data_IF_437046332545
#
_entry.id   IF_437046332545
#
_cell.length_a   1.000
_cell.length_b   1.000
_cell.length_c   1.000
_cell.angle_alpha   90.00
_cell.angle_beta   90.00
_cell.angle_gamma   90.00
#
_symmetry.space_group_name_H-M   'P 1'
#
loop_
_entity.id
_entity.type
_entity.pdbx_description
1 polymer ?
#
# COMPACT_ATOMS: atom_id res chain seq x y z
N UNK A 1 25.80 -7.89 -23.56
CA UNK A 1 25.54 -6.64 -22.93
C UNK A 1 25.86 -6.41 -21.33
N UNK A 2 26.33 -5.86 -20.85
CA UNK A 2 26.60 -5.43 -19.70
C UNK A 2 25.62 -5.74 -19.07
N UNK A 3 25.34 -6.20 -18.05
CA UNK A 3 24.72 -6.68 -17.19
C UNK A 3 23.90 -5.32 -16.90
N UNK A 4 22.99 -5.59 -17.02
CA UNK A 4 22.01 -4.43 -15.95
C UNK A 4 21.98 -4.81 -14.89
N UNK A 5 22.62 -5.46 -14.23
CA UNK A 5 23.05 -5.71 -13.35
C UNK A 5 23.49 -4.92 -12.40
N UNK A 6 22.90 -4.39 -11.61
CA UNK A 6 23.10 -3.07 -10.46
C UNK A 6 23.73 -4.00 -8.92
N UNK A 7 25.22 -3.35 -9.20
CA UNK A 7 25.60 -3.37 -7.67
C UNK A 7 24.62 -2.70 -6.49
N UNK A 8 23.56 -3.81 -6.14
CA UNK A 8 22.74 -3.18 -4.81
C UNK A 8 23.47 -2.34 -3.97
N UNK A 9 24.46 -2.21 -3.59
CA UNK A 9 25.25 -1.20 -2.66
C UNK A 9 24.98 -0.21 -2.89
N UNK A 10 25.79 0.06 -4.22
CA UNK A 10 26.21 1.10 -4.82
C UNK A 10 24.77 2.16 -5.30
N UNK A 11 24.13 1.18 -5.55
CA UNK A 11 22.86 1.55 -6.47
C UNK A 11 22.05 2.50 -5.13
N UNK A 12 21.68 1.49 -3.63
CA UNK A 12 21.25 2.43 -2.58
C UNK A 12 21.62 3.47 -2.14
N UNK A 13 23.07 3.72 -2.13
CA UNK A 13 23.72 4.55 -1.89
C UNK A 13 23.03 6.10 -2.46
N UNK A 14 23.20 6.35 -3.84
CA UNK A 14 22.57 7.11 -4.55
C UNK A 14 21.34 7.03 -4.34
N UNK A 15 20.09 6.57 -3.83
CA UNK A 15 18.99 6.46 -4.09
C UNK A 15 18.76 6.89 -2.67
N UNK A 16 17.46 7.48 -2.04
CA UNK A 16 17.07 7.84 -0.84
C UNK A 16 16.76 6.70 -0.06
N UNK A 17 17.24 6.63 0.83
CA UNK A 17 17.00 5.22 2.26
C UNK A 17 15.17 5.36 1.76
N UNK A 18 14.32 6.08 1.70
CA UNK A 18 12.81 6.46 2.13
C UNK A 18 12.47 7.14 1.14
N UNK A 19 11.97 6.16 0.16
CA UNK A 19 11.54 7.19 -1.07
C UNK A 19 9.93 6.25 -0.56
N UNK A 20 9.16 7.62 -0.83
CA UNK A 20 7.60 6.79 -0.61
C UNK A 20 6.68 6.32 -1.72
N UNK A 21 7.20 6.14 -3.10
CA UNK A 21 6.56 5.27 -3.78
C UNK A 21 7.35 4.32 -4.12
N UNK A 22 8.47 3.75 -3.20
CA UNK A 22 8.99 2.43 -3.22
C UNK A 22 8.24 1.81 -2.13
N UNK A 23 7.78 2.97 -0.98
CA UNK A 23 6.91 1.80 0.61
C UNK A 23 5.90 1.82 0.17
N UNK A 24 5.03 2.61 -0.67
CA UNK A 24 3.50 1.89 -0.82
C UNK A 24 3.78 1.16 -2.05
N UNK A 25 4.11 0.80 -3.28
CA UNK A 25 4.47 -0.34 -3.57
C UNK A 25 5.17 -1.55 -2.94
N UNK A 26 5.94 -1.70 -1.91
CA UNK A 26 6.14 -2.24 -1.10
C UNK A 26 4.91 -3.03 -0.52
N UNK A 27 3.97 -1.96 0.27
CA UNK A 27 3.27 -2.27 0.91
C UNK A 27 1.59 -3.19 0.13
N UNK A 28 1.88 -2.70 -1.10
CA UNK A 28 0.79 -2.82 -1.92
C UNK A 28 1.25 -4.23 -2.42
N UNK A 29 2.22 -4.63 -2.26
CA UNK A 29 2.67 -6.37 -3.32
C UNK A 29 2.80 -7.38 -1.90
N UNK A 30 1.65 -7.58 -2.02
CA UNK A 30 1.44 -8.71 -0.84
C UNK A 30 0.09 -9.28 -0.74
N UNK A 31 -0.37 -10.60 -1.14
CA UNK A 31 -1.74 -10.78 -1.21
C UNK A 31 -2.76 -10.61 -0.37
N UNK A 32 -2.72 -10.25 0.97
CA UNK A 32 -3.42 -10.27 2.47
C UNK A 32 -3.54 -8.75 2.06
N UNK A 33 -2.59 -7.69 1.76
CA UNK A 33 -2.74 -5.92 1.97
C UNK A 33 -3.28 -5.86 0.67
N UNK A 34 -3.15 -6.56 -0.32
CA UNK A 34 -3.73 -6.38 -1.56
C UNK A 34 -5.29 -6.56 -1.70
N UNK A 35 -5.94 -7.72 -0.80
CA UNK A 35 -7.32 -7.67 -0.27
C UNK A 35 -7.93 -7.03 0.20
N UNK A 36 -7.06 -6.19 1.22
CA UNK A 36 -7.48 -5.38 2.33
C UNK A 36 -8.00 -4.13 1.39
N UNK A 37 -6.77 -3.70 0.69
CA UNK A 37 -7.02 -2.15 -0.04
C UNK A 37 -8.03 -2.90 -1.28
N UNK A 38 -8.12 -3.90 -1.59
CA UNK A 38 -9.89 -3.71 -2.45
C UNK A 38 -10.81 -3.89 -1.79
N UNK A 39 -11.09 -4.64 -0.41
CA UNK A 39 -12.00 -4.64 0.22
C UNK A 39 -12.45 -3.31 0.75
N UNK A 40 -11.45 -2.23 0.99
CA UNK A 40 -11.45 -1.03 1.37
C UNK A 40 -12.16 0.20 0.09
N UNK A 41 -11.49 -0.01 -1.22
CA UNK A 41 -11.74 0.37 -2.18
C UNK A 41 -13.28 0.07 -2.72
N UNK A 42 -13.34 -0.98 -2.57
CA UNK A 42 -15.19 -0.91 -2.59
C UNK A 42 -16.21 -0.99 -1.36
N UNK A 43 -15.36 -0.52 -0.54
CA UNK A 43 -16.14 -0.22 0.65
C UNK A 43 -16.85 1.24 0.76
N UNK A 44 -18.74 1.02 0.79
CA UNK A 44 -19.11 2.75 0.84
C UNK A 44 -18.78 3.51 1.91
N UNK A 45 -17.93 2.73 3.40
CA UNK A 45 -17.19 3.97 4.12
C UNK A 45 -15.56 3.08 4.63
N UNK A 46 -15.49 3.58 5.90
CA UNK A 46 -14.77 3.00 6.51
C UNK A 46 -14.85 1.70 7.44
N UNK A 47 -14.14 0.62 7.42
CA UNK A 47 -14.18 -0.95 7.43
C UNK A 47 -13.59 -1.20 8.67
N UNK A 48 -14.25 -1.63 9.98
CA UNK A 48 -13.50 -1.79 11.36
C UNK A 48 -12.43 -3.07 11.07
N UNK A 49 -11.46 -3.28 11.75
CA UNK A 49 -10.20 -3.72 11.30
C UNK A 49 -11.07 -5.43 11.73
N UNK A 50 -12.18 -5.52 12.57
CA UNK A 50 -12.52 -7.04 12.65
C UNK A 50 -12.96 -7.36 11.55
N UNK A 51 -13.41 -6.82 10.61
CA UNK A 51 -14.26 -7.31 9.40
C UNK A 51 -13.14 -8.03 8.34
N UNK A 52 -12.05 -7.78 8.88
CA UNK A 52 -10.73 -8.69 7.43
C UNK A 52 -10.80 -9.49 7.69
N UNK A 53 -10.48 -10.24 8.84
CA UNK A 53 -10.62 -11.72 9.11
C UNK A 53 -11.30 -12.32 8.04
N UNK A 54 -12.41 -11.92 8.40
CA UNK A 54 -13.34 -12.82 7.24
C UNK A 54 -12.52 -13.51 5.68
N UNK A 55 -11.94 -12.13 5.06
CA UNK A 55 -11.91 -11.88 3.77
C UNK A 55 -10.75 -12.46 3.58
N UNK A 56 -9.59 -12.73 4.08
CA UNK A 56 -8.02 -12.90 4.80
C UNK A 56 -7.88 -14.34 5.34
N UNK A 57 -8.98 -14.86 5.86
CA UNK A 57 -8.36 -16.51 6.45
C UNK A 57 -6.89 -16.30 7.23
N UNK A 58 -6.81 -14.95 7.83
CA UNK A 58 -5.72 -15.02 8.83
C UNK A 58 -5.87 -14.27 10.39
N UNK A 59 -5.16 -14.63 10.88
CA UNK A 59 -5.25 -14.03 12.69
C UNK A 59 -5.57 -12.73 12.30
N UNK A 60 -6.33 -12.18 13.49
CA UNK A 60 -6.46 -10.72 13.82
C UNK A 60 -4.52 -9.89 14.13
N UNK A 61 -4.41 -10.76 14.93
CA UNK A 61 -2.91 -9.98 15.29
C UNK A 61 -1.68 -9.69 13.80
N UNK A 62 -2.15 -10.75 12.71
CA UNK A 62 -1.83 -10.78 11.44
C UNK A 62 -2.61 -9.85 11.09
N UNK A 63 -3.88 -9.72 10.75
CA UNK A 63 -4.32 -7.97 10.25
C UNK A 63 -4.09 -6.92 10.84
N UNK A 64 -3.76 -6.57 12.29
CA UNK A 64 -3.17 -5.51 12.08
C UNK A 64 -1.95 -5.14 11.81
N UNK A 65 -1.14 -6.74 11.66
CA UNK A 65 0.25 -5.81 11.31
C UNK A 65 0.13 -5.96 10.18
N UNK A 66 -0.27 -6.08 8.90
CA UNK A 66 -0.93 -5.44 7.51
C UNK A 66 -1.43 -4.36 7.54
N UNK A 67 -2.18 -4.04 8.44
CA UNK A 67 -2.99 -3.03 8.31
C UNK A 67 -1.67 -1.99 9.12
N UNK A 68 -0.57 -2.16 9.60
CA UNK A 68 -0.25 -1.14 10.48
C UNK A 68 0.70 -0.75 8.99
N UNK A 69 1.23 -1.47 8.52
CA UNK A 69 2.26 -1.62 6.94
C UNK A 69 1.56 -0.64 6.41
N UNK A 70 0.34 -0.93 5.65
CA UNK A 70 -0.24 0.17 4.75
C UNK A 70 -0.45 1.76 5.59
N UNK A 71 -0.90 1.69 6.93
CA UNK A 71 -0.89 2.58 7.34
C UNK A 71 0.33 3.95 7.24
N UNK A 72 1.49 3.09 7.62
CA UNK A 72 2.79 3.61 7.08
C UNK A 72 3.32 3.87 6.37
N UNK A 73 2.54 3.58 5.19
CA UNK A 73 3.30 3.58 3.80
C UNK A 73 2.05 4.93 2.89
N UNK A 74 0.83 5.21 3.96
CA UNK A 74 0.52 6.08 3.80
C UNK A 74 -0.82 5.63 2.78
N UNK A 75 -1.16 4.25 3.03
CA UNK A 75 -1.90 3.60 1.99
C UNK A 75 -3.17 3.89 2.73
N UNK A 76 -3.17 3.57 3.57
CA UNK A 76 -4.62 3.94 4.28
C UNK A 76 -4.66 4.79 5.51
N UNK A 77 -5.70 5.01 6.06
CA UNK A 77 -6.04 5.78 7.20
C UNK A 77 -6.75 5.03 8.63
N UNK A 78 -6.46 5.41 9.78
CA UNK A 78 -7.79 4.39 10.60
C UNK A 78 -8.04 5.52 11.68
N UNK A 79 -8.79 5.52 12.17
CA UNK A 79 -9.81 6.04 13.50
C UNK A 79 -10.09 5.14 14.50
N UNK A 80 -10.30 5.40 15.82
CA UNK A 80 -10.12 4.94 17.04
C UNK A 80 -11.58 5.14 17.58
N UNK A 81 -12.78 4.55 17.38
CA UNK A 81 -13.91 4.82 17.70
C UNK A 81 -14.50 3.52 18.79
N UNK A 82 -14.65 3.88 20.10
CA UNK A 82 -14.28 3.21 21.20
C UNK A 82 -13.30 2.40 21.16
N UNK A 83 -13.70 1.24 21.16
CA UNK A 83 -12.39 -0.34 21.32
C UNK A 83 -11.89 -0.46 19.95
N UNK A 84 -13.00 -0.13 18.97
CA UNK A 84 -12.76 -0.45 17.78
C UNK A 84 -11.94 0.73 16.66
N UNK A 85 -10.80 0.32 15.65
CA UNK A 85 -10.07 1.09 14.68
C UNK A 85 -10.97 0.79 13.48
N UNK A 86 -11.34 1.51 12.95
CA UNK A 86 -11.79 1.64 11.63
C UNK A 86 -10.60 2.23 10.44
N UNK A 87 -11.02 1.76 9.68
CA UNK A 87 -9.54 2.16 8.51
C UNK A 87 -10.37 2.72 6.89
N UNK A 88 -9.66 3.72 6.00
CA UNK A 88 -10.03 3.52 4.98
C UNK A 88 -9.37 3.76 4.13
N UNK A 89 -9.06 3.97 2.82
CA UNK A 89 -8.06 4.55 1.80
C UNK A 89 -7.53 5.93 2.06
N UNK A 90 -6.54 5.94 2.20
CA UNK A 90 -6.20 7.20 2.39
C UNK A 90 -6.57 8.40 1.13
N UNK A 91 -6.79 9.17 1.60
CA UNK A 91 -7.99 10.09 0.45
C UNK A 91 -6.89 10.60 -1.16
N UNK A 92 -5.53 10.46 -0.93
CA UNK A 92 -4.67 10.75 -1.67
C UNK A 92 -4.31 9.28 -2.44
N UNK A 93 -4.83 7.93 -2.11
CA UNK A 93 -4.07 6.71 -2.52
C UNK A 93 -4.61 7.00 -4.03
N UNK A 94 -5.20 6.90 -4.13
CA UNK A 94 -5.95 6.77 -6.04
C UNK A 94 -5.09 7.51 -6.56
N UNK A 95 -4.73 8.73 -6.25
CA UNK A 95 -3.88 9.82 -6.70
C UNK A 95 -2.23 9.30 -7.39
N UNK A 96 -1.62 8.67 -6.03
CA UNK A 96 -0.72 8.23 -5.48
C UNK A 96 -0.14 7.06 -6.50
N UNK A 97 -1.23 6.73 -6.30
CA UNK A 97 -0.78 5.10 -7.38
C UNK A 97 -0.78 5.36 -9.06
N UNK A 98 -1.90 6.40 -8.98
CA UNK A 98 -1.76 6.42 -10.66
C UNK A 98 -0.76 7.48 -11.01
N UNK A 99 -0.59 7.36 -9.82
CA UNK A 99 0.80 8.93 -10.64
C UNK A 99 2.07 7.39 -11.02
N UNK A 100 2.46 6.04 -9.75
CA UNK A 100 3.55 5.39 -9.97
C UNK A 100 3.29 5.06 -11.72
N UNK A 101 2.02 4.98 -11.73
CA UNK A 101 1.56 3.99 -12.87
C UNK A 101 1.89 4.38 -14.36
N UNK A 102 1.15 5.89 -14.45
CA UNK A 102 1.90 6.85 -15.25
C UNK A 102 3.60 7.04 -15.41
N UNK A 103 3.89 7.37 -14.28
CA UNK A 103 5.59 7.68 -14.83
C UNK A 103 5.95 6.88 -15.28
N UNK A 104 5.56 5.27 -14.95
CA UNK A 104 6.12 3.91 -15.46
C UNK A 104 6.05 4.05 -17.12
N UNK A 105 4.54 3.71 -16.95
CA UNK A 105 4.23 3.21 -18.68
C UNK A 105 4.14 4.13 -19.61
N UNK A 106 4.17 5.49 -19.26
CA UNK A 106 4.82 6.09 -20.40
C UNK A 106 3.23 6.57 -21.45
N UNK A 107 2.25 6.62 -21.15
CA UNK A 107 1.40 6.56 -21.73
C UNK A 107 0.86 7.94 -21.77
N UNK A 108 0.77 8.81 -20.79
CA UNK A 108 0.60 10.49 -20.44
C UNK A 108 1.12 10.92 -21.32
N UNK A 109 2.24 10.03 -22.11
CA UNK A 109 2.53 11.40 -23.50
C UNK A 109 2.49 10.96 -24.45
N UNK A 110 1.34 10.12 -24.76
CA UNK A 110 0.23 9.65 -25.68
C UNK A 110 -0.90 10.48 -26.26
N UNK A 111 -1.39 10.88 -25.03
CA UNK A 111 -2.71 11.85 -25.30
C UNK A 111 -2.05 13.05 -26.60
#
# INVERSE_FOLDING_TARGET
MTSVYIDTHLYNARVKHHDPDVQLLQAVADPVRLSILRQLASAPGSVCACDFTECCTVSQPTISHHLKVLREAGAVISERRGTSIYYALAPDFARRWTGIGASLSGLVQVA
#
